data_IF_076348611196
#
_entry.id   IF_076348611196
#
_cell.length_a   1.000
_cell.length_b   1.000
_cell.length_c   1.000
_cell.angle_alpha   90.00
_cell.angle_beta   90.00
_cell.angle_gamma   90.00
#
_symmetry.space_group_name_H-M   'P 1'
#
loop_
_entity.id
_entity.type
_entity.pdbx_description
1 polymer ?
#
# COMPACT_ATOMS: atom_id res chain seq x y z
N UNK A 1 -8.62 0.22 -11.26
CA UNK A 1 -7.89 -0.34 -10.51
C UNK A 1 -8.29 -0.91 -9.34
N UNK A 2 -8.50 -2.18 -8.55
CA UNK A 2 -9.47 -2.59 -7.65
C UNK A 2 -10.98 -2.83 -8.11
N UNK A 3 -10.80 -4.14 -8.69
CA UNK A 3 -12.33 -4.83 -9.23
C UNK A 3 -12.96 -5.35 -7.81
N UNK A 4 -13.33 -4.51 -6.63
CA UNK A 4 -13.70 -4.96 -5.24
C UNK A 4 -14.46 -3.88 -4.92
N UNK A 5 -15.43 -3.81 -3.84
CA UNK A 5 -16.41 -2.91 -3.31
C UNK A 5 -15.71 -1.75 -2.74
N UNK A 6 -14.34 -1.23 -2.92
CA UNK A 6 -13.53 -0.19 -2.69
C UNK A 6 -13.42 0.84 -3.44
N UNK A 7 -14.23 1.05 -4.73
CA UNK A 7 -13.98 1.77 -5.72
C UNK A 7 -15.23 3.01 -6.15
N UNK A 8 -16.43 2.84 -5.43
CA UNK A 8 -17.15 4.52 -5.02
C UNK A 8 -17.60 4.55 -3.71
N UNK A 9 -18.11 5.34 -3.04
CA UNK A 9 -18.45 5.39 -2.36
C UNK A 9 -19.45 4.75 -1.32
N UNK A 10 -20.77 4.42 -2.12
CA UNK A 10 -21.88 3.41 -1.61
C UNK A 10 -21.56 2.19 -1.09
N UNK A 11 -20.85 1.41 -2.22
CA UNK A 11 -20.11 0.00 -1.97
C UNK A 11 -19.26 0.28 -0.92
N UNK A 12 -18.25 1.51 -0.76
CA UNK A 12 -17.39 1.01 0.13
C UNK A 12 -17.73 1.42 1.73
N UNK A 13 -19.14 2.29 1.75
CA UNK A 13 -19.42 2.21 2.99
C UNK A 13 -20.32 0.81 3.69
N UNK A 14 -21.10 0.37 2.66
CA UNK A 14 -21.33 -1.13 2.54
C UNK A 14 -19.68 -2.10 3.25
N UNK A 15 -19.16 -2.10 2.48
CA UNK A 15 -17.76 -2.99 2.85
C UNK A 15 -17.21 -2.27 4.52
N UNK A 16 -17.46 -1.07 4.87
CA UNK A 16 -16.98 -0.90 5.95
C UNK A 16 -18.36 -0.85 7.17
N UNK A 17 -19.43 -0.92 6.84
CA UNK A 17 -20.13 -1.59 7.65
C UNK A 17 -20.13 -3.09 8.08
N UNK A 18 -20.04 -4.08 6.87
CA UNK A 18 -19.36 -5.05 7.38
C UNK A 18 -18.21 -5.64 7.95
N UNK A 19 -17.13 -4.35 8.12
CA UNK A 19 -16.20 -4.34 9.26
C UNK A 19 -16.09 -4.01 10.06
N UNK A 20 -17.37 -3.43 10.55
CA UNK A 20 -18.43 -3.38 12.20
C UNK A 20 -17.70 -1.68 12.45
N UNK A 21 -17.66 -1.21 11.39
CA UNK A 21 -17.57 0.51 11.49
C UNK A 21 -19.32 1.36 10.98
N UNK A 22 -20.46 -0.06 11.25
CA UNK A 22 -21.47 1.03 11.09
C UNK A 22 -21.69 2.01 12.05
N UNK A 23 -22.45 3.40 11.96
CA UNK A 23 -22.44 3.97 12.46
C UNK A 23 -22.88 3.85 13.79
N UNK A 24 -23.98 2.85 14.29
CA UNK A 24 -24.76 2.38 15.21
C UNK A 24 -23.80 1.39 16.27
N UNK A 25 -22.29 1.66 15.93
CA UNK A 25 -21.26 0.86 16.38
C UNK A 25 -20.20 2.01 16.78
N UNK A 26 -20.23 2.64 16.11
CA UNK A 26 -18.42 4.20 16.21
C UNK A 26 -19.17 5.11 17.12
N UNK A 27 -21.00 5.20 16.68
CA UNK A 27 -21.63 6.75 16.91
C UNK A 27 -20.73 7.56 16.73
N UNK A 28 -20.32 7.22 14.63
CA UNK A 28 -19.51 8.50 14.15
C UNK A 28 -19.78 8.48 12.80
N UNK A 29 -20.22 9.39 12.37
CA UNK A 29 -20.69 9.70 10.94
C UNK A 29 -19.42 8.99 9.47
N UNK A 30 -20.10 8.14 8.71
CA UNK A 30 -18.71 7.57 7.79
C UNK A 30 -19.23 8.00 6.86
N UNK A 31 -17.86 8.79 6.08
CA UNK A 31 -17.87 9.73 4.87
C UNK A 31 -16.67 8.81 4.09
N UNK A 32 -16.68 9.20 3.17
CA UNK A 32 -15.60 8.66 1.59
C UNK A 32 -15.17 9.82 1.54
N UNK A 33 -14.15 9.86 1.69
CA UNK A 33 -13.62 11.13 1.66
C UNK A 33 -13.52 11.71 0.49
N UNK A 34 -13.65 10.56 -1.05
CA UNK A 34 -13.33 11.57 -2.15
C UNK A 34 -14.72 11.17 -3.41
N UNK A 35 -15.67 11.71 -2.68
CA UNK A 35 -17.20 11.53 -2.86
C UNK A 35 -17.08 10.76 -3.91
N UNK A 36 -18.92 11.10 -3.86
CA UNK A 36 -19.78 9.57 -4.37
C UNK A 36 -19.01 8.80 -5.70
N UNK A 37 -18.03 9.47 -6.55
CA UNK A 37 -17.88 8.59 -7.64
C UNK A 37 -16.01 8.28 -7.19
N UNK A 38 -15.99 8.67 -6.31
CA UNK A 38 -13.48 9.06 -6.09
C UNK A 38 -13.12 9.99 -7.13
N UNK A 39 -13.96 10.93 -7.35
CA UNK A 39 -13.20 12.08 -8.30
C UNK A 39 -13.54 13.59 -7.89
N UNK A 40 -13.38 13.25 -6.36
CA UNK A 40 -13.84 14.68 -5.63
C UNK A 40 -12.08 14.94 -4.72
N UNK A 41 -11.51 15.88 -5.24
CA UNK A 41 -10.07 15.55 -4.66
C UNK A 41 -9.51 16.90 -4.96
N UNK A 42 -8.18 17.13 -4.58
CA UNK A 42 -7.32 18.07 -4.17
C UNK A 42 -6.41 18.12 -4.96
N UNK A 43 -5.66 18.64 -6.18
CA UNK A 43 -3.94 18.88 -6.10
C UNK A 43 -3.11 19.35 -4.95
N UNK A 44 -2.42 18.54 -4.34
CA UNK A 44 -1.61 19.49 -3.73
C UNK A 44 -0.27 19.49 -3.74
N UNK A 45 0.89 20.54 -3.45
CA UNK A 45 1.82 20.79 -3.88
C UNK A 45 2.75 20.17 -3.14
N UNK A 46 3.58 19.12 -3.52
CA UNK A 46 4.81 18.44 -2.95
C UNK A 46 6.85 18.86 -3.37
N UNK A 47 7.24 19.07 -2.84
CA UNK A 47 8.64 18.49 -3.28
C UNK A 47 9.53 16.76 -3.76
N UNK A 48 8.42 16.41 -4.13
CA UNK A 48 8.83 14.92 -4.45
C UNK A 48 10.00 14.75 -5.64
N UNK A 49 10.68 13.25 -5.92
CA UNK A 49 11.02 13.31 -6.85
C UNK A 49 10.84 12.36 -8.14
N UNK A 50 9.05 12.02 -7.77
CA UNK A 50 8.37 11.90 -8.68
C UNK A 50 7.05 12.71 -9.36
N UNK A 51 7.25 13.46 -8.20
CA UNK A 51 6.01 14.32 -8.29
C UNK A 51 5.95 15.63 -8.00
N UNK A 52 5.14 16.49 -8.62
CA UNK A 52 5.14 18.06 -7.96
C UNK A 52 4.03 18.39 -7.31
N UNK A 53 2.75 17.70 -7.98
CA UNK A 53 1.99 17.54 -7.26
C UNK A 53 1.00 16.09 -7.00
N UNK A 54 0.48 15.71 -5.78
CA UNK A 54 -0.04 14.77 -5.89
C UNK A 54 -1.74 15.00 -5.45
N UNK A 55 -2.43 13.97 -5.88
CA UNK A 55 -4.00 14.03 -5.86
C UNK A 55 -4.94 14.03 -4.37
N UNK A 56 -5.16 14.39 -3.72
CA UNK A 56 -5.90 13.54 -2.22
C UNK A 56 -6.98 13.98 -1.82
N UNK A 57 -8.02 13.39 -1.57
CA UNK A 57 -9.58 13.08 -1.27
C UNK A 57 -9.98 14.63 -0.75
N UNK A 58 -10.64 15.01 -1.15
CA UNK A 58 -11.44 16.78 -0.83
C UNK A 58 -11.92 16.24 0.88
N UNK A 59 -12.36 15.57 1.19
CA UNK A 59 -12.90 15.57 2.46
C UNK A 59 -11.27 15.37 3.15
N UNK A 60 -10.34 14.96 2.81
CA UNK A 60 -9.26 15.31 3.81
C UNK A 60 -8.60 16.40 4.05
N UNK A 61 -8.53 17.11 2.42
CA UNK A 61 -7.33 18.59 2.70
C UNK A 61 -8.77 19.76 3.50
N UNK A 62 -10.07 18.96 3.63
CA UNK A 62 -10.80 19.74 4.15
C UNK A 62 -11.15 19.80 5.76
N UNK A 63 -10.00 19.06 6.45
CA UNK A 63 -10.06 18.53 7.30
C UNK A 63 -8.89 19.90 8.25
N UNK A 64 -9.54 19.59 9.58
CA UNK A 64 -8.63 21.12 10.48
C UNK A 64 -7.36 20.35 11.11
N UNK A 65 -7.86 18.94 11.29
CA UNK A 65 -6.95 17.87 11.74
C UNK A 65 -7.33 16.28 11.78
N UNK A 66 -6.30 15.34 11.93
CA UNK A 66 -6.48 13.92 11.50
C UNK A 66 -5.96 13.12 12.67
N UNK A 67 -6.55 11.77 13.22
CA UNK A 67 -6.12 10.89 13.42
C UNK A 67 -6.21 9.68 12.44
N UNK A 68 -5.13 8.89 12.43
CA UNK A 68 -4.61 7.89 11.37
C UNK A 68 -4.80 7.04 12.34
N UNK A 69 -5.87 5.65 12.26
CA UNK A 69 -5.64 4.50 12.50
C UNK A 69 -5.23 3.22 11.70
N UNK A 70 -3.94 3.00 12.05
CA UNK A 70 -3.32 1.67 11.50
C UNK A 70 -3.57 0.30 11.92
N UNK A 71 -3.82 -1.14 11.20
CA UNK A 71 -3.27 -1.79 11.27
C UNK A 71 -2.07 -2.33 10.97
N UNK A 72 -1.04 -2.34 11.52
CA UNK A 72 0.37 -2.84 10.73
C UNK A 72 0.51 -4.43 10.15
N UNK A 73 0.52 -4.81 8.97
CA UNK A 73 0.15 -6.37 8.51
C UNK A 73 1.90 -5.85 7.21
N UNK A 74 1.77 -7.31 6.92
CA UNK A 74 2.62 -7.52 5.78
C UNK A 74 2.32 -6.98 4.08
N UNK A 75 2.97 -7.52 3.34
CA UNK A 75 2.31 -6.50 2.29
C UNK A 75 3.22 -7.18 1.00
N UNK A 76 2.80 -7.64 0.06
CA UNK A 76 3.81 -8.13 -0.94
C UNK A 76 4.80 -7.23 -1.73
N UNK A 77 4.19 -6.10 -1.89
CA UNK A 77 5.18 -5.07 -2.65
C UNK A 77 5.82 -3.79 -2.00
N UNK A 78 5.12 -3.82 -0.62
CA UNK A 78 5.68 -3.20 0.04
C UNK A 78 6.64 -3.39 1.40
N UNK A 79 6.84 -5.01 1.59
CA UNK A 79 7.25 -5.57 2.85
C UNK A 79 6.29 -5.49 4.27
N UNK A 80 5.93 -4.27 4.54
CA UNK A 80 4.47 -3.86 5.43
C UNK A 80 3.52 -2.96 4.92
N UNK A 81 2.63 -2.67 5.69
CA UNK A 81 1.82 -2.00 5.60
C UNK A 81 1.78 -1.30 6.93
N UNK A 82 2.54 0.44 6.89
CA UNK A 82 2.46 0.95 8.34
C UNK A 82 1.31 2.18 7.64
N UNK A 83 1.82 3.38 8.61
CA UNK A 83 0.84 4.45 8.62
C UNK A 83 1.35 5.34 7.26
N UNK A 84 2.06 4.93 6.88
CA UNK A 84 2.70 5.57 5.65
C UNK A 84 2.30 4.90 4.38
N UNK A 85 1.64 3.98 4.43
CA UNK A 85 1.32 2.78 2.93
C UNK A 85 -0.34 3.18 3.08
N UNK A 86 -1.24 3.86 4.78
CA UNK A 86 -2.16 4.02 5.22
C UNK A 86 -2.44 5.54 4.56
N UNK A 87 -1.93 6.42 4.72
CA UNK A 87 -1.63 7.43 4.71
C UNK A 87 -2.21 7.80 2.57
N UNK A 88 -0.83 7.26 1.93
CA UNK A 88 -0.87 7.22 1.04
C UNK A 88 -2.41 6.32 -0.27
N UNK A 89 -2.79 5.38 0.61
CA UNK A 89 -3.18 4.47 -0.65
C UNK A 89 -4.92 5.06 0.25
N UNK A 90 -5.01 5.29 1.48
CA UNK A 90 -6.22 5.38 2.27
C UNK A 90 -6.28 6.99 1.90
N UNK A 91 -5.83 8.47 1.53
CA UNK A 91 -6.08 9.57 1.57
C UNK A 91 -6.09 9.95 -0.16
N UNK A 92 -5.72 8.70 -1.26
CA UNK A 92 -5.73 9.04 -2.46
C UNK A 92 -7.22 8.50 -3.17
N UNK A 93 -7.60 9.62 -3.89
CA UNK A 93 -8.30 9.02 -4.71
C UNK A 93 -8.13 7.78 -6.14
N UNK A 94 -9.41 7.18 -6.72
CA UNK A 94 -8.44 6.01 -7.46
C UNK A 94 -7.93 6.67 -8.05
N UNK A 95 -7.45 7.76 -8.95
CA UNK A 95 -6.80 8.58 -9.78
C UNK A 95 -4.87 8.32 -8.85
N UNK A 96 -5.26 8.89 -7.70
CA UNK A 96 -4.02 8.94 -7.09
C UNK A 96 -3.82 7.54 -6.56
N UNK A 97 -4.11 6.96 -6.18
CA UNK A 97 -4.09 5.02 -6.18
C UNK A 97 -3.25 4.25 -7.44
N UNK A 98 -3.72 4.99 -8.66
CA UNK A 98 -3.37 4.97 -10.06
C UNK A 98 -1.43 5.67 -10.12
N UNK A 99 -1.55 6.86 -9.71
CA UNK A 99 -0.58 7.31 -10.10
C UNK A 99 0.88 6.71 -8.82
N UNK A 100 0.65 6.13 -7.98
CA UNK A 100 1.51 5.34 -7.18
C UNK A 100 1.63 3.48 -7.59
N UNK A 101 0.82 3.60 -8.36
CA UNK A 101 1.30 2.07 -8.83
C UNK A 101 1.64 1.72 -10.84
N UNK A 102 1.80 3.37 -10.96
CA UNK A 102 2.19 3.49 -12.66
C UNK A 102 3.39 3.48 -12.70
N UNK A 103 3.99 2.33 -13.32
CA UNK A 103 5.53 1.82 -13.64
C UNK A 103 6.05 0.26 -13.53
N UNK A 104 4.99 0.10 -12.51
CA UNK A 104 4.72 -1.47 -12.22
C UNK A 104 3.89 -2.35 -13.40
N UNK A 105 5.14 -2.15 -14.71
CA UNK A 105 4.36 -2.68 -15.50
C UNK A 105 4.90 -3.95 -16.26
N UNK A 106 4.11 -4.55 -16.83
CA UNK A 106 4.24 -5.90 -16.93
C UNK A 106 5.25 -6.23 -18.36
N UNK A 107 5.83 -6.94 -18.26
CA UNK A 107 7.05 -7.30 -19.45
C UNK A 107 6.74 -8.72 -20.11
N UNK A 108 7.39 -9.05 -21.26
CA UNK A 108 7.12 -10.25 -22.15
C UNK A 108 8.83 -10.93 -22.35
N UNK A 109 8.09 -12.01 -21.87
CA UNK A 109 9.39 -12.94 -22.23
C UNK A 109 8.92 -13.65 -23.60
N UNK A 110 9.84 -13.43 -24.67
CA UNK A 110 9.80 -13.67 -25.83
C UNK A 110 10.16 -14.57 -26.36
N UNK A 111 10.90 -15.16 -25.23
CA UNK A 111 11.18 -16.84 -25.67
C UNK A 111 10.04 -17.99 -24.96
N UNK A 112 9.19 -17.48 -24.22
CA UNK A 112 8.28 -18.20 -23.72
C UNK A 112 6.98 -17.62 -24.64
N UNK A 113 6.51 -16.76 -24.54
CA UNK A 113 5.22 -16.46 -25.05
C UNK A 113 5.21 -17.17 -26.86
N UNK A 114 4.02 -17.79 -26.78
CA UNK A 114 3.44 -18.47 -27.70
C UNK A 114 2.51 -17.86 -28.80
N UNK A 115 2.30 -15.99 -28.65
CA UNK A 115 1.50 -15.33 -29.42
C UNK A 115 -0.14 -15.75 -29.10
N UNK A 116 -0.52 -16.40 -28.15
CA UNK A 116 -2.46 -17.22 -28.26
C UNK A 116 -2.88 -15.96 -28.24
N UNK A 117 -2.38 -14.96 -27.49
CA UNK A 117 -3.58 -13.42 -27.61
C UNK A 117 -4.40 -13.67 -26.64
N UNK A 118 -4.52 -14.34 -25.43
CA UNK A 118 -4.85 -14.53 -23.91
C UNK A 118 -4.85 -13.25 -23.42
N UNK A 119 -3.77 -12.65 -23.51
CA UNK A 119 -3.26 -11.57 -22.59
C UNK A 119 -4.03 -10.34 -23.05
N UNK A 120 -3.82 -10.30 -24.16
CA UNK A 120 -4.73 -9.03 -24.98
C UNK A 120 -6.32 -9.03 -24.86
N UNK A 121 -7.14 -10.25 -24.76
CA UNK A 121 -8.67 -10.44 -24.49
C UNK A 121 -8.46 -9.91 -22.95
N UNK A 122 -7.56 -10.46 -22.33
CA UNK A 122 -8.46 -9.98 -20.52
C UNK A 122 -7.41 -8.56 -20.26
N UNK A 123 -7.04 -8.00 -21.12
CA UNK A 123 -6.15 -6.23 -20.87
C UNK A 123 -7.44 -5.27 -20.94
N UNK A 124 -7.81 -4.82 -19.31
CA UNK A 124 -9.51 -3.80 -19.87
C UNK A 124 -9.01 -2.32 -19.83
N UNK A 125 -7.63 -2.47 -20.51
CA UNK A 125 -7.31 -0.49 -20.56
C UNK A 125 -6.29 -0.77 -22.07
N UNK A 126 -6.98 -2.26 -23.17
CA UNK A 126 -6.18 -2.15 -24.48
C UNK A 126 -4.73 -2.03 -24.51
N UNK A 127 -4.33 -2.12 -23.13
CA UNK A 127 -2.47 -2.12 -23.78
C UNK A 127 -1.71 -3.38 -23.91
N UNK A 128 -2.21 -4.37 -24.97
CA UNK A 128 -1.41 -5.50 -25.51
C UNK A 128 -1.99 -5.79 -26.62
N UNK A 129 -1.30 -5.81 -27.28
CA UNK A 129 -1.59 -6.65 -29.31
C UNK A 129 -0.38 -7.66 -29.33
N UNK A 130 -1.26 -8.39 -29.75
CA UNK A 130 -0.49 -9.45 -30.01
C UNK A 130 -0.44 -9.99 -31.63
N UNK A 131 0.51 -9.84 -32.32
CA UNK A 131 0.76 -10.73 -33.64
C UNK A 131 1.56 -11.74 -33.98
N UNK A 132 2.51 -12.06 -33.67
CA UNK A 132 3.27 -12.78 -33.52
C UNK A 132 3.61 -12.83 -32.21
N UNK A 133 3.88 -11.99 -31.07
CA UNK A 133 3.99 -12.03 -29.82
C UNK A 133 3.61 -11.14 -29.30
N UNK A 134 3.27 -11.53 -28.36
CA UNK A 134 2.42 -9.88 -27.21
C UNK A 134 3.24 -8.77 -27.15
N UNK A 135 2.98 -7.56 -27.28
CA UNK A 135 3.74 -6.44 -27.40
C UNK A 135 2.76 -5.51 -26.19
N UNK A 136 3.10 -5.14 -25.36
CA UNK A 136 2.77 -4.03 -24.15
C UNK A 136 3.36 -2.78 -24.56
N UNK A 137 2.44 -1.94 -24.53
CA UNK A 137 1.96 -0.62 -24.63
C UNK A 137 2.29 0.04 -23.32
N UNK A 138 3.41 0.22 -22.96
CA UNK A 138 4.32 0.49 -21.47
C UNK A 138 3.73 2.12 -21.59
N UNK A 139 2.60 3.00 -22.55
CA UNK A 139 2.43 4.49 -21.98
C UNK A 139 0.89 3.76 -21.32
N UNK A 140 -0.06 2.88 -21.63
CA UNK A 140 -1.41 2.66 -21.17
C UNK A 140 -1.19 1.75 -20.17
N UNK A 141 -0.10 0.63 -20.21
CA UNK A 141 -0.05 -0.33 -18.87
C UNK A 141 -0.31 0.35 -17.59
N UNK A 142 -1.53 0.02 -16.92
CA UNK A 142 -1.54 0.17 -15.83
C UNK A 142 -1.04 -0.79 -14.62
N UNK A 143 -0.27 -1.99 -14.83
CA UNK A 143 0.45 -2.42 -14.33
C UNK A 143 -0.80 -3.85 -13.19
N UNK A 144 -2.06 -3.86 -13.56
CA UNK A 144 -3.14 -4.23 -13.58
C UNK A 144 -3.19 -5.60 -12.94
N UNK A 145 -1.89 -6.52 -13.41
CA UNK A 145 -1.84 -8.04 -13.13
C UNK A 145 -2.85 -8.92 -14.18
N UNK A 146 -4.06 -8.35 -14.28
CA UNK A 146 -4.85 -9.61 -15.28
C UNK A 146 -3.86 -10.06 -16.18
N UNK A 147 -3.08 -9.80 -16.80
CA UNK A 147 -2.21 -10.71 -19.12
C UNK A 147 -1.58 -11.49 -17.78
N UNK A 148 -0.45 -10.97 -16.92
CA UNK A 148 0.19 -12.15 -15.91
C UNK A 148 -0.49 -13.36 -15.29
N UNK A 149 -1.64 -13.52 -14.73
CA UNK A 149 -2.61 -14.56 -14.23
C UNK A 149 -3.14 -15.63 -14.92
N UNK A 150 -3.41 -14.62 -16.32
CA UNK A 150 -3.78 -15.57 -17.23
C UNK A 150 -2.82 -16.42 -18.53
N UNK A 151 -1.77 -16.25 -18.41
CA UNK A 151 -0.62 -16.32 -19.50
C UNK A 151 -0.43 -17.66 -18.97
N UNK A 152 -0.25 -18.69 -20.41
CA UNK A 152 -0.56 -20.18 -20.23
C UNK A 152 1.40 -20.60 -19.93
N UNK A 153 1.83 -19.91 -20.39
CA UNK A 153 3.33 -19.81 -20.67
C UNK A 153 4.16 -19.00 -19.90
N UNK A 154 3.33 -18.83 -18.92
CA UNK A 154 3.99 -17.76 -17.95
C UNK A 154 4.67 -16.67 -18.89
N UNK A 155 4.89 -16.51 -19.61
CA UNK A 155 5.53 -15.54 -20.59
C UNK A 155 5.39 -14.47 -20.26
N UNK A 156 4.51 -13.73 -19.11
CA UNK A 156 4.57 -11.83 -18.35
C UNK A 156 4.98 -12.12 -17.19
N UNK A 157 6.13 -11.58 -17.02
CA UNK A 157 6.25 -10.66 -15.60
C UNK A 157 6.75 -9.11 -14.97
N UNK A 158 6.99 -9.25 -13.91
CA UNK A 158 7.04 -7.82 -13.38
C UNK A 158 8.06 -7.79 -12.79
N UNK A 159 9.07 -6.55 -13.72
CA UNK A 159 10.62 -6.35 -12.87
C UNK A 159 10.25 -6.13 -11.36
N UNK A 160 10.38 -6.54 -10.61
CA UNK A 160 10.34 -6.51 -9.21
C UNK A 160 11.21 -5.64 -8.08
N UNK A 161 12.66 -5.71 -9.13
CA UNK A 161 13.71 -5.22 -8.44
C UNK A 161 13.58 -3.94 -9.12
N UNK A 162 13.39 -3.34 -10.07
CA UNK A 162 13.07 -2.15 -10.44
C UNK A 162 11.73 -1.07 -10.65
N UNK A 163 11.22 -2.03 -10.33
CA UNK A 163 9.84 -0.85 -10.20
C UNK A 163 9.15 -0.85 -8.71
N UNK A 164 9.32 -1.99 -7.68
CA UNK A 164 9.05 -1.96 -6.48
C UNK A 164 9.77 -0.67 -5.80
N UNK A 165 11.21 -0.19 -5.92
CA UNK A 165 11.56 0.68 -5.30
C UNK A 165 10.52 2.29 -5.90
N UNK A 166 10.40 2.56 -6.85
CA UNK A 166 9.83 3.49 -7.56
C UNK A 166 8.33 3.60 -6.78
N UNK A 167 7.43 2.57 -6.90
CA UNK A 167 6.31 2.02 -5.74
C UNK A 167 6.59 2.43 -4.34
N UNK A 168 7.41 2.14 -3.70
CA UNK A 168 7.86 2.62 -2.27
C UNK A 168 7.71 4.43 -2.57
N UNK A 169 8.50 4.54 -3.21
CA UNK A 169 9.17 6.33 -3.08
C UNK A 169 7.52 7.26 -3.86
N UNK A 170 7.18 6.44 -4.37
CA UNK A 170 5.82 6.84 -4.57
C UNK A 170 4.66 7.06 -3.57
N UNK A 171 4.48 5.82 -3.11
CA UNK A 171 3.67 6.06 -1.86
C UNK A 171 4.52 7.12 -0.66
N UNK A 172 5.57 7.12 -0.37
CA UNK A 172 6.01 7.94 0.42
C UNK A 172 5.74 9.70 0.04
N UNK A 173 5.90 9.65 -1.34
CA UNK A 173 5.25 11.11 -1.53
C UNK A 173 3.83 11.37 -1.47
N UNK A 174 3.18 10.35 -1.79
CA UNK A 174 1.50 10.74 -1.67
C UNK A 174 1.27 10.75 0.08
N UNK A 175 1.80 10.14 0.53
CA UNK A 175 2.21 10.29 1.96
C UNK A 175 2.04 11.64 2.90
N UNK A 176 3.42 12.55 1.94
CA UNK A 176 3.65 13.90 2.00
C UNK A 176 2.97 14.49 1.46
N UNK A 177 1.91 14.50 0.54
CA UNK A 177 1.25 14.95 0.36
C UNK A 177 -0.44 14.65 1.34
N UNK A 178 -0.43 13.64 1.52
CA UNK A 178 -2.18 13.63 2.55
C UNK A 178 -1.35 14.51 3.57
N UNK A 179 -0.05 14.34 4.12
CA UNK A 179 0.22 15.33 5.72
C UNK A 179 0.12 17.20 5.71
N UNK A 180 0.22 17.37 4.48
CA UNK A 180 1.23 18.85 4.32
C UNK A 180 0.24 19.88 4.64
N UNK A 181 -1.44 19.50 5.29
CA UNK A 181 -2.20 20.44 5.33
C UNK A 181 -2.49 20.55 7.18
N UNK A 182 -2.00 19.42 7.74
CA UNK A 182 -2.26 19.18 9.10
C UNK A 182 -1.30 19.67 10.10
N UNK A 183 0.10 20.49 9.59
CA UNK A 183 1.15 20.40 10.67
C UNK A 183 1.40 19.76 11.99
N UNK A 184 0.91 20.53 13.02
CA UNK A 184 1.33 19.46 14.86
C UNK A 184 -0.33 18.84 14.62
N UNK A 185 -1.32 19.13 14.11
CA UNK A 185 -2.86 18.54 14.10
C UNK A 185 -3.06 16.85 13.75
N UNK A 186 -1.90 16.51 14.07
CA UNK A 186 -2.27 15.18 13.41
C UNK A 186 -1.26 13.76 14.21
N UNK A 187 -2.09 12.62 14.95
CA UNK A 187 -2.03 11.71 15.45
C UNK A 187 -1.72 10.44 14.93
N UNK A 188 -1.01 9.64 15.03
CA UNK A 188 -1.15 7.97 14.44
C UNK A 188 -1.19 7.24 15.77
N UNK A 189 -2.11 6.20 15.28
CA UNK A 189 -2.40 5.16 16.04
C UNK A 189 -1.83 3.69 15.79
N UNK A 190 -0.74 3.06 15.77
CA UNK A 190 -0.85 1.83 14.89
C UNK A 190 -1.03 0.44 16.08
N UNK A 191 -1.56 -0.32 15.59
CA UNK A 191 -2.23 -1.54 16.25
C UNK A 191 -1.11 -2.78 15.62
N UNK A 192 -0.58 -3.44 16.55
CA UNK A 192 0.49 -4.15 16.46
C UNK A 192 0.06 -5.65 16.96
N UNK A 193 -1.22 -6.40 16.35
CA UNK A 193 -1.97 -7.06 16.66
C UNK A 193 -2.52 -7.72 15.48
N UNK A 194 -2.98 -9.35 15.53
CA UNK A 194 -2.99 -10.11 14.29
C UNK A 194 -1.85 -9.37 13.10
N UNK A 195 -0.60 -9.58 13.37
CA UNK A 195 0.42 -9.05 12.18
C UNK A 195 0.77 -10.32 11.24
N UNK A 196 -0.82 -10.14 10.35
CA UNK A 196 -0.36 -11.32 8.91
C UNK A 196 0.25 -11.11 7.94
N UNK A 197 1.13 -11.99 6.98
CA UNK A 197 1.52 -11.96 5.88
C UNK A 197 0.73 -10.73 4.62
N UNK A 198 -0.20 -10.99 4.39
CA UNK A 198 -0.52 -10.27 3.54
C UNK A 198 -1.49 -8.76 4.29
N UNK A 199 -1.66 -7.83 3.72
CA UNK A 199 -2.50 -7.06 4.02
C UNK A 199 -3.92 -7.56 3.51
N UNK A 200 -4.96 -6.66 4.58
CA UNK A 200 -6.34 -6.28 4.31
C UNK A 200 -6.97 -5.85 2.67
N UNK A 201 -6.34 -5.97 2.11
CA UNK A 201 -6.62 -5.32 0.34
C UNK A 201 -7.23 -6.59 -0.34
N UNK A 202 -6.19 -7.97 0.39
CA UNK A 202 -6.28 -9.21 -0.44
C UNK A 202 -7.65 -9.80 0.45
N UNK A 203 -8.38 -10.85 -0.34
CA UNK A 203 -9.57 -11.69 0.22
C UNK A 203 -9.75 -12.83 0.55
N UNK A 204 -8.22 -13.36 1.87
CA UNK A 204 -7.78 -14.09 2.38
C UNK A 204 -6.95 -13.69 3.63
N UNK A 205 -6.82 -14.05 4.71
CA UNK A 205 -5.77 -13.78 5.42
C UNK A 205 -5.30 -15.44 6.32
N UNK A 206 -3.92 -15.30 5.93
CA UNK A 206 -3.22 -16.49 7.07
C UNK A 206 -2.78 -16.21 8.77
N UNK A 207 -2.43 -17.24 8.98
CA UNK A 207 -2.29 -16.67 10.53
C UNK A 207 -1.11 -15.70 10.64
N UNK A 208 -1.17 -15.24 11.95
CA UNK A 208 -0.22 -13.97 12.41
C UNK A 208 1.52 -14.17 12.47
N UNK A 209 2.21 -13.36 11.94
CA UNK A 209 3.89 -13.86 11.91
C UNK A 209 4.40 -13.80 13.13
N UNK A 210 4.15 -13.21 13.88
CA UNK A 210 4.60 -12.90 15.60
C UNK A 210 2.83 -12.79 16.57
N UNK A 211 3.04 -12.93 17.38
CA UNK A 211 2.45 -12.82 18.43
C UNK A 211 2.00 -10.67 18.59
N UNK A 212 0.61 -11.32 19.11
CA UNK A 212 0.33 -9.54 19.53
C UNK A 212 1.13 -8.67 20.66
N UNK A 213 1.30 -7.41 20.29
CA UNK A 213 2.35 -6.92 20.77
C UNK A 213 1.29 -5.10 21.33
N UNK A 214 0.44 -5.07 20.97
CA UNK A 214 -0.16 -3.81 21.79
C UNK A 214 -0.43 -2.57 20.43
N UNK A 215 -0.58 -1.27 20.92
CA UNK A 215 -0.32 -0.72 20.31
C UNK A 215 0.61 0.74 20.05
N UNK A 216 0.65 1.37 19.26
CA UNK A 216 1.86 2.45 19.37
C UNK A 216 1.18 3.74 18.87
N UNK A 217 1.69 4.93 19.91
CA UNK A 217 1.47 6.07 18.97
C UNK A 217 2.40 7.15 18.95
N UNK A 218 2.19 8.19 17.68
CA UNK A 218 2.85 8.85 17.83
C UNK A 218 2.68 10.21 16.83
N UNK A 219 3.40 11.54 16.95
CA UNK A 219 2.70 12.41 15.97
C UNK A 219 3.87 12.35 14.86
N UNK A 220 4.30 11.76 14.58
CA UNK A 220 5.24 11.35 13.25
C UNK A 220 4.83 9.89 12.61
N UNK A 221 4.99 9.99 10.85
CA UNK A 221 4.33 8.20 10.79
C UNK A 221 5.81 8.16 10.52
N UNK A 222 6.70 8.36 10.30
CA UNK A 222 7.82 7.83 9.90
C UNK A 222 8.60 7.26 11.51
N UNK A 223 8.23 7.94 12.14
CA UNK A 223 9.31 7.42 13.66
C UNK A 223 8.17 6.12 14.19
N UNK A 224 6.95 6.29 13.92
CA UNK A 224 5.72 5.10 14.37
C UNK A 224 5.98 3.51 13.77
N UNK A 225 6.01 3.69 11.95
CA UNK A 225 6.60 2.81 11.20
C UNK A 225 7.66 2.17 11.49
N UNK A 226 8.73 3.16 11.72
CA UNK A 226 9.88 2.62 12.44
C UNK A 226 10.09 1.93 13.54
N UNK A 227 9.55 2.45 14.18
CA UNK A 227 9.32 1.53 15.69
C UNK A 227 8.39 0.23 15.81
N UNK A 228 7.58 0.60 14.89
CA UNK A 228 6.85 -0.85 14.24
C UNK A 228 7.49 -1.77 13.83
N UNK A 229 8.20 -1.71 12.81
CA UNK A 229 9.07 -2.61 12.17
C UNK A 229 10.50 -2.78 13.34
N UNK A 230 11.07 -1.79 14.19
CA UNK A 230 11.70 -2.61 15.10
C UNK A 230 11.44 -3.45 15.95
N UNK A 231 9.92 -3.11 16.67
CA UNK A 231 9.47 -3.98 17.67
C UNK A 231 9.30 -5.60 17.58
N UNK A 232 8.60 -5.54 15.85
CA UNK A 232 8.00 -6.23 15.52
C UNK A 232 9.20 -7.49 15.05
N UNK A 233 10.38 -7.24 14.72
CA UNK A 233 11.59 -7.72 14.08
C UNK A 233 12.24 -8.43 15.53
N UNK A 234 12.06 -7.52 16.85
CA UNK A 234 12.02 -8.62 18.37
C UNK A 234 11.60 -9.34 18.43
N UNK A 235 10.23 -9.61 18.14
CA UNK A 235 9.88 -10.77 18.64
C UNK A 235 9.88 -12.26 18.08
N UNK A 236 9.60 -12.97 18.90
CA UNK A 236 10.14 -14.14 17.91
C UNK A 236 8.81 -14.85 16.84
N UNK A 237 8.85 -14.96 15.76
CA UNK A 237 8.66 -15.49 14.52
C UNK A 237 7.66 -16.48 14.60
N UNK A 238 6.01 -16.54 14.21
CA UNK A 238 5.10 -17.91 14.71
C UNK A 238 5.44 -18.59 13.51
N UNK A 239 5.55 -19.93 13.94
CA UNK A 239 5.39 -21.21 12.86
C UNK A 239 4.07 -21.42 12.54
N UNK A 240 3.87 -22.17 11.18
CA UNK A 240 2.70 -22.37 11.14
C UNK A 240 2.09 -20.98 10.05
N UNK A 241 2.58 -20.24 10.30
CA UNK A 241 2.30 -19.03 8.85
C UNK A 241 2.95 -19.19 7.58
N UNK A 242 3.01 -18.29 6.73
CA UNK A 242 3.62 -18.17 5.65
C UNK A 242 5.07 -17.22 5.50
N UNK A 243 5.17 -16.97 7.19
CA UNK A 243 6.60 -17.26 7.75
C UNK A 243 7.59 -17.90 7.14
N UNK A 244 8.69 -17.74 5.99
CA UNK A 244 9.36 -19.25 5.61
C UNK A 244 10.77 -19.14 6.23
N UNK A 245 11.19 -18.03 7.01
CA UNK A 245 12.58 -17.83 7.59
C UNK A 245 12.46 -16.81 8.30
N UNK A 246 13.38 -16.18 9.15
CA UNK A 246 13.76 -15.20 9.85
C UNK A 246 12.71 -15.09 11.53
N UNK A 247 13.08 -16.31 12.06
CA UNK A 247 11.94 -16.61 13.31
C UNK A 247 12.33 -16.07 14.70
N UNK A 248 13.81 -16.36 14.42
CA UNK A 248 14.52 -15.60 15.85
C UNK A 248 14.45 -14.11 15.72
N UNK A 249 14.38 -13.55 16.98
CA UNK A 249 14.42 -12.00 17.53
C UNK A 249 15.77 -11.27 16.67
N UNK A 250 15.17 -10.35 16.36
CA UNK A 250 16.52 -9.33 15.51
C UNK A 250 16.08 -9.47 13.99
N UNK A 251 16.18 -10.79 13.41
CA UNK A 251 15.57 -10.98 12.36
C UNK A 251 14.48 -10.13 11.49
N UNK A 252 14.38 -9.40 10.15
CA UNK A 252 13.72 -9.10 9.65
C UNK A 252 12.05 -9.93 8.90
N UNK A 253 11.03 -9.69 9.84
CA UNK A 253 9.90 -10.73 9.57
C UNK A 253 9.09 -10.87 8.10
N UNK A 254 9.06 -9.46 7.68
CA UNK A 254 8.66 -8.84 6.56
C UNK A 254 8.92 -9.69 5.14
N UNK A 255 10.93 -9.81 5.15
CA UNK A 255 11.59 -10.30 4.61
C UNK A 255 11.36 -11.69 4.57
N UNK A 256 11.52 -11.73 5.91
CA UNK A 256 11.29 -13.80 5.69
C UNK A 256 9.91 -13.95 5.45
N UNK A 257 8.69 -13.21 5.29
CA UNK A 257 7.41 -13.38 4.46
C UNK A 257 8.16 -13.56 2.67
N UNK A 258 8.70 -12.14 2.43
CA UNK A 258 8.19 -11.31 0.88
C UNK A 258 9.80 -11.16 0.71
N UNK A 259 10.84 -12.21 0.67
CA UNK A 259 12.25 -12.19 0.39
C UNK A 259 12.49 -11.25 -0.73
N UNK A 260 11.81 -10.29 -1.70
CA UNK A 260 12.23 -9.31 -2.85
C UNK A 260 11.68 -8.23 -2.53
N UNK A 261 11.51 -7.93 -0.83
CA UNK A 261 11.30 -6.57 -1.38
C UNK A 261 11.32 -6.28 0.23
N UNK A 262 12.22 -5.21 0.51
CA UNK A 262 12.57 -4.87 1.82
C UNK A 262 11.85 -3.43 2.17
N UNK A 263 11.34 -3.11 3.42
CA UNK A 263 10.21 -2.70 3.80
C UNK A 263 10.91 -1.30 4.74
N UNK A 264 12.13 -1.36 5.03
CA UNK A 264 13.01 -0.37 5.53
C UNK A 264 13.33 0.80 4.39
N UNK A 265 13.22 0.35 3.14
CA UNK A 265 13.18 1.45 1.73
C UNK A 265 12.42 2.34 1.96
N UNK A 266 11.27 2.54 2.58
CA UNK A 266 10.35 3.41 2.28
C UNK A 266 10.48 4.60 3.46
N UNK A 267 11.29 4.02 4.38
CA UNK A 267 11.25 4.80 6.13
C UNK A 267 12.48 5.03 5.74
N UNK A 268 13.34 5.04 4.97
CA UNK A 268 14.40 5.46 4.52
C UNK A 268 14.59 6.92 3.27
N UNK A 269 13.62 6.60 2.74
CA UNK A 269 12.70 7.55 1.66
C UNK A 269 12.50 8.56 2.23
N UNK A 270 11.09 8.22 2.89
CA UNK A 270 10.39 8.87 3.60
C UNK A 270 10.76 10.24 4.04
N UNK A 271 11.95 9.90 5.03
CA UNK A 271 12.96 10.48 5.85
C UNK A 271 13.83 11.79 5.12
N UNK A 272 14.27 11.08 4.09
CA UNK A 272 14.83 11.92 3.25
C UNK A 272 13.99 12.80 2.27
N UNK A 273 12.74 12.79 2.23
CA UNK A 273 11.64 13.71 1.31
C UNK A 273 11.13 14.80 2.94
N UNK A 274 11.50 14.56 3.70
CA UNK A 274 11.21 15.28 4.97
C UNK A 274 9.69 14.98 5.53
N UNK A 275 9.17 13.60 5.29
CA UNK A 275 7.67 13.28 5.48
C UNK A 275 7.94 12.96 7.32
N UNK A 276 9.18 12.70 7.66
CA UNK A 276 9.20 12.77 9.22
C UNK A 276 10.74 11.88 9.64
N UNK A 277 11.05 11.66 10.56
CA UNK A 277 11.94 11.12 11.05
C UNK A 277 11.97 9.61 11.32
N UNK A 278 13.08 9.00 10.99
CA UNK A 278 13.65 7.31 11.91
C UNK A 278 13.98 7.60 12.93
N UNK A 279 14.20 8.35 13.41
CA UNK A 279 14.79 8.45 14.90
C UNK A 279 13.21 8.96 16.36
N UNK A 280 13.63 7.82 17.05
CA UNK A 280 12.34 7.52 18.37
C UNK A 280 12.89 7.58 19.24
N UNK A 281 11.94 7.70 20.80
CA UNK A 281 12.32 7.17 21.57
C UNK A 281 10.87 6.39 22.23
N UNK A 282 11.21 5.04 22.65
CA UNK A 282 9.68 4.43 23.26
C UNK A 282 9.85 4.92 24.85
N UNK A 283 8.76 5.50 24.89
CA UNK A 283 7.74 5.86 26.28
C UNK A 283 6.91 4.84 26.61
N UNK A 284 7.01 3.92 27.54
CA UNK A 284 6.01 3.03 27.98
C UNK A 284 4.94 3.82 28.95
N UNK A 285 3.98 3.55 29.09
CA UNK A 285 2.53 4.43 29.60
C UNK A 285 1.73 3.14 30.44
#
# INVERSE_FOLDING_TARGET
MYIGSRHNAADHLITAIRHGFAYAVVDCPLIIADGLKGNDYQEVSIDGGHFKSVRIARGITDADAMVVLTHVKGHALAGFGGAIKNLAMGCAPPVGKRDQHQGMQAEVNESLCEGCGYCETQCPFSAIHVEDKAVIDRSICYGCSACLQVCPRHAIYFNWERDVPRFLERMAEYSLGAVQGFKRKILYISFLTDITPDCDCVTWSDSPIVPDIGFLASADPVAIDTAALDIINQERGLTGSSLQCHHEPGEDKFTGVWGYVDGSYILEYAEKIGLGTRSYTLVEI
#
